data_IF_604898953364
#
_entry.id   IF_604898953364
#
_cell.length_a   1.000
_cell.length_b   1.000
_cell.length_c   1.000
_cell.angle_alpha   90.00
_cell.angle_beta   90.00
_cell.angle_gamma   90.00
#
_symmetry.space_group_name_H-M   'P 1'
#
loop_
_entity.id
_entity.type
_entity.pdbx_description
1 polymer ?
#
# COMPACT_ATOMS: atom_id res chain seq x y z
N UNK A 1 -14.00 19.52 16.02
CA UNK A 1 -14.35 18.18 14.76
C UNK A 1 -14.05 19.10 13.27
N UNK A 2 -13.74 18.15 12.72
CA UNK A 2 -12.97 17.91 11.71
C UNK A 2 -14.82 17.61 10.77
N UNK A 3 -15.00 18.78 10.16
CA UNK A 3 -16.14 19.06 9.54
C UNK A 3 -16.62 18.77 7.77
N UNK A 4 -15.84 18.59 7.28
CA UNK A 4 -15.12 18.41 5.66
C UNK A 4 -14.35 17.87 5.21
N UNK A 5 -14.89 17.00 4.38
CA UNK A 5 -14.09 16.32 3.51
C UNK A 5 -13.92 16.41 2.20
N UNK A 6 -12.15 16.58 1.75
CA UNK A 6 -12.59 16.59 0.57
C UNK A 6 -11.59 15.27 -0.52
N UNK A 7 -12.66 14.78 -1.44
CA UNK A 7 -11.54 13.57 -1.91
C UNK A 7 -11.26 13.73 -3.30
N UNK A 8 -10.24 13.05 -4.23
CA UNK A 8 -9.56 13.91 -5.19
C UNK A 8 -9.61 12.45 -6.11
N UNK A 9 -10.65 12.30 -7.28
CA UNK A 9 -10.49 11.17 -7.63
C UNK A 9 -11.84 10.34 -7.49
N UNK A 10 -12.57 9.73 -8.34
CA UNK A 10 -13.99 9.09 -7.62
C UNK A 10 -14.00 7.80 -9.37
N UNK A 11 -12.90 7.46 -9.34
CA UNK A 11 -12.37 6.52 -10.00
C UNK A 11 -12.91 5.02 -9.13
N UNK A 12 -12.35 3.84 -9.74
CA UNK A 12 -12.67 2.45 -9.16
C UNK A 12 -12.33 2.31 -7.18
N UNK A 13 -11.39 3.42 -6.62
CA UNK A 13 -11.76 3.15 -5.42
C UNK A 13 -11.92 4.12 -5.02
N UNK A 14 -11.55 5.58 -5.44
CA UNK A 14 -12.49 6.58 -5.17
C UNK A 14 -13.82 6.53 -4.58
N UNK A 15 -14.47 5.65 -5.41
CA UNK A 15 -16.64 5.21 -5.34
C UNK A 15 -16.22 4.29 -4.14
N UNK A 16 -15.35 3.99 -3.95
CA UNK A 16 -15.46 3.12 -1.89
C UNK A 16 -15.13 4.21 -1.37
N UNK A 17 -13.74 4.73 -1.58
CA UNK A 17 -14.00 6.06 -0.02
C UNK A 17 -14.92 7.63 -0.44
N UNK A 18 -15.24 7.69 -1.33
CA UNK A 18 -16.63 8.43 -1.22
C UNK A 18 -17.69 8.09 -0.44
N UNK A 19 -18.40 6.75 -0.70
CA UNK A 19 -19.25 6.08 0.48
C UNK A 19 -19.14 6.19 1.94
N UNK A 20 -17.69 5.93 2.19
CA UNK A 20 -17.13 5.59 3.79
C UNK A 20 -16.82 7.42 4.00
N UNK A 21 -16.54 8.19 3.10
CA UNK A 21 -16.46 9.65 3.47
C UNK A 21 -17.45 10.42 3.57
N UNK A 22 -18.67 9.72 2.32
CA UNK A 22 -19.89 10.38 2.71
C UNK A 22 -20.84 10.19 4.17
N UNK A 23 -20.48 9.10 5.07
CA UNK A 23 -21.48 8.73 6.04
C UNK A 23 -20.33 9.60 7.21
N UNK A 24 -19.03 9.63 7.37
CA UNK A 24 -18.27 10.21 7.99
C UNK A 24 -18.63 12.23 8.29
N UNK A 25 -18.28 12.45 7.35
CA UNK A 25 -18.39 14.53 6.83
C UNK A 25 -19.76 15.19 6.40
N UNK A 26 -20.10 15.79 7.63
CA UNK A 26 -21.44 16.74 7.67
C UNK A 26 -21.21 17.14 5.67
N UNK A 27 -20.27 17.62 5.47
CA UNK A 27 -20.36 18.44 3.98
C UNK A 27 -18.90 17.18 3.40
N UNK A 28 -19.22 17.07 2.05
CA UNK A 28 -18.51 16.38 1.54
C UNK A 28 -18.42 16.85 -0.12
N UNK A 29 -16.68 17.24 -0.46
CA UNK A 29 -16.60 17.79 -1.63
C UNK A 29 -15.63 16.81 -2.56
N UNK A 30 -16.27 16.80 -3.55
CA UNK A 30 -15.51 15.39 -4.71
C UNK A 30 -15.38 15.97 -5.84
N UNK A 31 -13.76 15.62 -6.15
CA UNK A 31 -13.03 16.15 -7.79
C UNK A 31 -13.16 15.10 -8.71
N UNK A 32 -13.66 15.32 -9.35
CA UNK A 32 -13.89 14.44 -10.74
C UNK A 32 -14.42 15.05 -12.16
N UNK A 33 -13.52 14.85 -13.20
CA UNK A 33 -13.76 15.57 -14.50
C UNK A 33 -15.26 14.74 -15.61
N UNK A 34 -14.85 13.36 -15.02
CA UNK A 34 -15.78 12.38 -15.66
C UNK A 34 -17.33 12.61 -15.80
N UNK A 35 -18.13 12.46 -16.66
CA UNK A 35 -19.30 13.15 -16.12
C UNK A 35 -19.98 11.63 -15.51
N UNK A 36 -20.00 10.70 -15.72
CA UNK A 36 -20.17 9.19 -15.64
C UNK A 36 -20.42 9.22 -14.00
N UNK A 37 -19.19 9.84 -13.58
CA UNK A 37 -19.15 10.09 -11.93
C UNK A 37 -20.22 10.79 -11.20
N UNK A 38 -20.29 11.89 -11.98
CA UNK A 38 -22.05 12.83 -11.67
C UNK A 38 -23.17 11.67 -11.22
N UNK A 39 -23.30 11.07 -12.48
CA UNK A 39 -25.16 9.80 -12.35
C UNK A 39 -24.82 8.47 -11.38
N UNK A 40 -23.21 8.51 -10.98
CA UNK A 40 -23.34 6.90 -10.38
C UNK A 40 -23.17 7.53 -8.79
N UNK A 41 -23.05 9.05 -8.10
CA UNK A 41 -23.00 9.54 -7.00
C UNK A 41 -24.43 9.81 -7.03
N UNK A 42 -25.20 10.11 -7.76
CA UNK A 42 -26.53 10.51 -7.84
C UNK A 42 -27.50 9.48 -7.07
N UNK A 43 -26.73 7.78 -7.41
CA UNK A 43 -27.41 6.83 -7.60
C UNK A 43 -26.57 5.83 -6.05
N UNK A 44 -25.62 6.67 -5.55
CA UNK A 44 -24.89 5.61 -4.69
C UNK A 44 -24.82 6.90 -3.29
N UNK A 45 -24.80 7.47 -3.20
CA UNK A 45 -24.40 8.93 -2.21
C UNK A 45 -26.10 9.33 -2.01
N UNK A 46 -25.89 9.42 -0.65
CA UNK A 46 -27.89 9.98 0.04
C UNK A 46 -27.00 11.05 0.59
N UNK A 47 -25.91 11.74 1.17
CA UNK A 47 -25.23 12.72 2.05
C UNK A 47 -25.51 13.82 1.20
N UNK A 48 -25.43 15.47 1.65
CA UNK A 48 -25.03 16.10 0.93
C UNK A 48 -24.05 16.06 0.59
N UNK A 49 -23.06 16.25 -0.83
CA UNK A 49 -21.95 16.46 -1.86
C UNK A 49 -21.97 17.50 -2.33
N UNK A 50 -20.62 18.22 -2.62
CA UNK A 50 -20.80 19.00 -4.40
C UNK A 50 -19.47 18.47 -5.13
N UNK A 51 -19.61 18.21 -6.35
CA UNK A 51 -18.93 17.79 -6.86
C UNK A 51 -18.13 18.91 -8.16
N UNK A 52 -16.56 19.20 -8.47
CA UNK A 52 -15.72 19.91 -9.13
C UNK A 52 -15.33 19.28 -10.35
N UNK A 53 -15.27 19.88 -11.19
CA UNK A 53 -14.21 19.20 -12.56
C UNK A 53 -13.01 19.51 -12.14
N UNK A 54 -12.46 20.53 -11.24
CA UNK A 54 -11.22 20.48 -11.20
C UNK A 54 -10.98 20.98 -9.41
N UNK A 55 -9.87 20.13 -8.89
CA UNK A 55 -9.27 20.88 -7.27
C UNK A 55 -9.43 22.08 -7.19
N UNK A 56 -9.15 22.96 -8.61
CA UNK A 56 -9.15 24.36 -7.96
C UNK A 56 -10.65 25.13 -7.70
N UNK A 57 -11.39 24.68 -8.30
CA UNK A 57 -12.74 24.86 -7.89
C UNK A 57 -13.14 24.21 -6.84
N UNK A 58 -12.30 22.95 -6.29
CA UNK A 58 -12.91 22.69 -4.80
C UNK A 58 -12.22 23.35 -3.69
N UNK A 59 -11.12 23.91 -3.77
CA UNK A 59 -10.68 24.80 -3.02
C UNK A 59 -11.39 26.01 -2.42
N UNK A 60 -11.56 26.29 -3.92
CA UNK A 60 -12.12 27.76 -3.75
C UNK A 60 -13.33 27.64 -3.04
N UNK A 61 -14.01 26.86 -3.37
CA UNK A 61 -15.51 26.55 -2.36
C UNK A 61 -15.17 26.26 -1.17
N UNK A 62 -14.14 25.15 -0.46
CA UNK A 62 -13.78 25.12 1.03
C UNK A 62 -14.18 26.45 1.77
N UNK A 63 -14.45 26.04 3.00
CA UNK A 63 -15.03 27.07 4.24
C UNK A 63 -13.26 27.50 3.91
N UNK A 64 -13.39 28.90 4.73
CA UNK A 64 -12.24 29.94 5.25
C UNK A 64 -10.99 28.85 5.84
N UNK A 65 -11.82 28.26 6.32
CA UNK A 65 -11.20 27.31 7.18
C UNK A 65 -10.80 26.05 6.65
N UNK A 66 -9.52 26.15 6.12
CA UNK A 66 -9.18 24.96 5.36
C UNK A 66 -8.55 23.80 6.18
N UNK A 67 -8.12 24.37 7.29
CA UNK A 67 -7.33 23.23 8.22
C UNK A 67 -8.21 22.44 8.62
N UNK A 68 -9.30 22.50 8.77
CA UNK A 68 -10.66 21.46 9.50
C UNK A 68 -11.11 20.32 8.33
N UNK A 69 -10.25 20.68 7.13
CA UNK A 69 -10.59 19.83 5.83
C UNK A 69 -9.78 18.55 6.14
N UNK A 70 -10.00 17.15 5.66
CA UNK A 70 -9.73 15.84 5.68
C UNK A 70 -9.59 15.70 4.34
N UNK A 71 -8.59 15.80 3.65
CA UNK A 71 -8.36 15.90 2.36
C UNK A 71 -7.69 13.79 1.83
N UNK A 72 -8.58 13.31 0.85
CA UNK A 72 -7.71 11.82 0.56
C UNK A 72 -7.94 12.38 -0.85
N UNK A 73 -6.71 12.02 -1.34
CA UNK A 73 -6.20 11.88 -2.66
C UNK A 73 -6.11 10.29 -3.30
N UNK A 74 -7.02 10.02 -4.63
CA UNK A 74 -7.53 8.88 -4.88
C UNK A 74 -7.21 8.55 -6.60
N UNK A 75 -6.66 9.91 -7.40
CA UNK A 75 -6.50 9.62 -8.39
C UNK A 75 -5.54 9.01 -9.07
N UNK A 76 -4.32 9.22 -10.28
CA UNK A 76 -3.35 8.68 -10.69
C UNK A 76 -2.42 9.03 -9.66
N UNK A 77 -1.41 7.87 -9.58
CA UNK A 77 -0.37 8.34 -9.19
C UNK A 77 0.57 9.63 -9.51
N UNK A 78 0.64 9.70 -11.04
CA UNK A 78 1.65 10.50 -11.70
C UNK A 78 0.78 12.51 -10.87
N UNK A 79 -0.36 12.43 -11.01
CA UNK A 79 -0.71 13.63 -10.38
C UNK A 79 -1.01 13.83 -9.32
N UNK A 80 -0.42 13.33 -7.94
CA UNK A 80 -0.44 12.93 -6.23
C UNK A 80 0.12 13.80 -6.17
N UNK A 81 1.72 14.34 -7.03
CA UNK A 81 2.24 15.84 -6.20
C UNK A 81 1.76 17.21 -6.65
N UNK A 82 1.19 17.23 -7.92
CA UNK A 82 0.35 18.56 -8.01
C UNK A 82 -0.76 18.90 -7.05
N UNK A 83 -1.56 17.74 -6.70
CA UNK A 83 -2.94 17.75 -5.97
C UNK A 83 -2.20 17.96 -4.36
N UNK A 84 -0.83 17.01 -4.07
CA UNK A 84 -0.94 17.68 -2.64
C UNK A 84 -0.09 18.91 -2.25
N UNK A 85 0.25 19.35 -3.63
CA UNK A 85 1.03 20.49 -3.10
C UNK A 85 0.12 21.96 -3.16
N UNK A 86 -1.26 21.84 -4.45
CA UNK A 86 -2.19 22.47 -4.14
C UNK A 86 -2.64 22.34 -2.94
N UNK A 87 -3.20 21.35 -2.12
CA UNK A 87 -3.79 21.50 -0.74
C UNK A 87 -3.23 22.08 -0.04
N UNK A 88 -2.08 21.52 0.27
CA UNK A 88 -0.67 22.20 1.36
C UNK A 88 -1.26 24.09 1.33
N UNK A 89 -1.12 24.45 -0.54
CA UNK A 89 -0.92 25.67 -0.18
C UNK A 89 -2.36 26.21 -0.32
N UNK A 90 -3.11 26.18 -0.24
CA UNK A 90 -4.44 26.21 0.36
C UNK A 90 -4.74 25.84 1.80
N UNK A 91 -3.70 25.51 2.55
CA UNK A 91 -3.41 25.31 4.11
C UNK A 91 -4.49 24.29 4.56
N UNK A 92 -4.86 23.21 3.89
CA UNK A 92 -5.06 21.71 4.50
C UNK A 92 -4.04 20.99 5.35
N UNK A 93 -4.67 20.49 6.28
CA UNK A 93 -3.55 19.76 7.25
C UNK A 93 -3.83 18.61 7.66
N UNK A 94 -4.66 17.69 7.00
CA UNK A 94 -5.15 16.36 7.26
C UNK A 94 -4.82 15.69 6.06
N UNK A 95 -4.23 15.42 5.40
CA UNK A 95 -4.43 14.39 4.05
C UNK A 95 -3.49 12.94 3.72
N UNK A 96 -4.48 12.07 3.15
CA UNK A 96 -4.36 11.05 3.06
C UNK A 96 -4.18 10.37 1.77
N UNK A 97 -2.93 10.05 1.10
CA UNK A 97 -2.87 9.57 -0.12
C UNK A 97 -3.21 8.55 -0.47
N UNK A 98 -3.61 8.06 -1.80
CA UNK A 98 -3.27 6.95 -1.96
C UNK A 98 -2.05 6.44 -2.52
N UNK A 99 -1.76 5.13 -2.38
CA UNK A 99 -0.59 4.10 -3.05
C UNK A 99 -0.68 3.65 -4.81
N UNK A 100 0.73 4.18 -5.06
CA UNK A 100 1.86 4.05 -4.44
C UNK A 100 1.88 6.24 -3.92
N UNK A 101 2.28 6.49 -3.21
CA UNK A 101 3.05 7.94 -3.00
C UNK A 101 2.98 8.85 -4.11
N UNK A 102 3.59 8.36 -4.47
CA UNK A 102 3.98 8.98 -6.35
C UNK A 102 4.30 8.08 -6.96
N UNK A 103 5.03 8.39 -8.10
CA UNK A 103 5.68 7.51 -9.96
C UNK A 103 6.99 7.86 -9.62
N UNK A 104 7.05 8.70 -8.66
CA UNK A 104 8.83 9.11 -8.97
C UNK A 104 9.35 8.98 -7.82
N UNK A 105 10.44 8.90 -7.12
CA UNK A 105 11.26 8.66 -6.11
C UNK A 105 11.40 10.32 -5.73
N UNK A 106 12.16 10.91 -7.06
CA UNK A 106 12.59 12.91 -6.49
C UNK A 106 10.72 13.27 -6.09
N UNK A 107 10.08 13.00 -6.70
CA UNK A 107 8.42 13.74 -6.35
C UNK A 107 7.77 13.35 -4.99
N UNK A 108 8.28 11.72 -4.87
CA UNK A 108 7.31 11.47 -3.53
C UNK A 108 8.04 11.67 -2.34
N UNK A 109 9.58 11.66 -2.21
CA UNK A 109 10.61 12.74 -1.61
C UNK A 109 10.03 14.25 -1.13
N UNK A 110 9.84 14.94 -2.25
CA UNK A 110 9.47 16.15 -1.91
C UNK A 110 8.34 16.58 -1.35
N UNK A 111 7.17 15.81 -1.33
CA UNK A 111 5.79 15.47 -0.61
C UNK A 111 5.91 14.89 0.52
N UNK A 112 7.16 13.98 1.33
CA UNK A 112 7.12 13.85 2.54
C UNK A 112 7.75 15.17 2.83
N UNK A 113 9.15 15.71 2.07
CA UNK A 113 9.68 16.83 2.72
C UNK A 113 9.01 18.13 2.77
N UNK A 114 7.85 18.31 2.44
CA UNK A 114 7.04 19.59 2.48
C UNK A 114 6.11 18.78 3.34
N UNK A 115 5.58 17.88 3.38
CA UNK A 115 4.64 17.84 4.48
C UNK A 115 5.74 17.60 6.02
N UNK A 116 6.34 17.50 5.95
CA UNK A 116 7.09 17.80 7.28
C UNK A 116 7.60 19.37 7.91
N UNK A 117 8.01 20.13 6.67
CA UNK A 117 8.41 21.37 7.49
C UNK A 117 6.57 21.98 7.04
N UNK A 118 5.98 21.81 6.75
CA UNK A 118 4.33 22.56 6.78
C UNK A 118 3.76 22.08 7.95
N UNK A 119 4.62 21.33 8.71
CA UNK A 119 3.39 20.50 9.90
C UNK A 119 2.11 19.84 9.29
N UNK A 120 1.94 19.33 8.26
CA UNK A 120 0.96 18.57 7.54
C UNK A 120 0.81 17.16 8.62
N UNK A 121 -0.27 16.96 8.61
CA UNK A 121 -0.66 15.23 9.21
C UNK A 121 -0.78 14.69 7.82
N UNK A 122 0.52 13.90 7.61
CA UNK A 122 0.27 13.40 6.04
C UNK A 122 0.68 11.71 6.19
N UNK A 123 -0.44 10.54 5.38
CA UNK A 123 0.19 9.45 5.39
C UNK A 123 -0.48 8.72 4.19
N UNK A 124 -0.53 7.68 4.28
CA UNK A 124 -0.79 6.61 2.65
C UNK A 124 -1.23 5.43 2.99
N UNK A 125 -2.36 5.71 2.00
CA UNK A 125 -2.98 4.46 2.12
C UNK A 125 -2.84 2.80 1.88
N UNK A 126 -2.02 2.68 2.62
CA UNK A 126 -1.73 0.64 3.02
C UNK A 126 -2.23 0.26 4.12
N UNK A 127 -3.49 -0.39 3.85
CA UNK A 127 -4.69 -0.60 4.83
C UNK A 127 -3.87 -1.69 6.05
N UNK A 128 -3.08 -2.82 5.19
CA UNK A 128 -2.64 -3.91 6.34
C UNK A 128 -1.58 -3.00 7.95
N UNK A 129 -1.26 -2.07 7.60
CA UNK A 129 -0.64 -1.26 9.15
C UNK A 129 -1.24 -0.98 9.31
N UNK A 130 -2.79 -0.38 9.38
CA UNK A 130 -3.53 0.14 10.17
C UNK A 130 -4.06 -0.76 10.77
N UNK A 131 -4.45 -2.18 10.28
CA UNK A 131 -5.45 -3.05 10.35
C UNK A 131 -4.47 -3.84 11.68
N UNK A 132 -3.49 -3.86 12.25
CA UNK A 132 -2.46 -4.66 12.16
C UNK A 132 -1.90 -5.93 12.26
N UNK A 133 -2.34 -6.19 11.01
CA UNK A 133 -2.32 -7.39 10.42
C UNK A 133 -0.24 -7.96 10.45
N UNK A 134 0.46 -7.38 10.63
CA UNK A 134 2.01 -7.57 10.36
C UNK A 134 1.77 -7.85 12.58
N UNK A 135 1.28 -6.96 13.03
CA UNK A 135 1.18 -7.51 14.82
C UNK A 135 1.24 -9.08 14.65
N UNK A 136 -0.16 -9.11 14.68
CA UNK A 136 -0.72 -10.59 14.25
C UNK A 136 0.25 -11.51 13.74
N UNK A 137 0.34 -11.44 12.23
CA UNK A 137 1.61 -12.64 11.74
C UNK A 137 2.78 -12.66 12.71
N UNK A 138 3.30 -11.63 13.02
CA UNK A 138 4.70 -11.76 14.30
C UNK A 138 4.06 -12.64 15.27
N UNK A 139 2.87 -11.90 16.41
CA UNK A 139 2.67 -12.87 17.04
C UNK A 139 2.51 -14.80 17.47
N UNK A 140 1.44 -14.80 16.13
CA UNK A 140 1.50 -16.02 15.80
C UNK A 140 2.31 -17.05 15.33
N UNK A 141 3.58 -16.21 14.73
CA UNK A 141 5.04 -16.84 13.96
C UNK A 141 5.85 -17.26 15.39
N UNK A 142 5.56 -16.12 16.39
CA UNK A 142 6.40 -16.44 17.59
C UNK A 142 5.91 -17.51 18.45
N UNK A 143 4.42 -17.47 19.08
CA UNK A 143 3.98 -18.29 19.58
C UNK A 143 3.83 -19.97 18.98
N UNK A 144 3.57 -19.80 17.75
CA UNK A 144 2.85 -21.29 17.22
C UNK A 144 4.26 -21.76 16.07
N UNK A 145 5.21 -21.08 15.46
CA UNK A 145 6.40 -21.30 14.42
C UNK A 145 7.60 -21.09 14.87
N UNK A 146 8.17 -21.25 16.16
CA UNK A 146 9.15 -21.30 17.07
C UNK A 146 9.56 -19.55 16.70
N UNK A 147 9.73 -18.55 16.33
CA UNK A 147 10.10 -17.58 15.99
C UNK A 147 9.87 -16.70 14.96
N UNK A 148 10.42 -15.35 14.57
CA UNK A 148 10.26 -14.41 13.97
C UNK A 148 10.17 -15.01 11.99
N UNK A 149 9.15 -14.17 11.44
CA UNK A 149 9.17 -14.75 10.08
C UNK A 149 10.56 -14.21 9.41
N UNK A 150 10.91 -15.35 8.20
CA UNK A 150 12.13 -15.72 7.86
C UNK A 150 12.00 -14.87 6.31
N UNK A 151 11.28 -15.08 5.61
CA UNK A 151 10.70 -15.00 4.39
C UNK A 151 9.39 -15.13 3.93
N UNK A 152 9.12 -14.23 2.95
CA UNK A 152 7.51 -13.83 2.43
C UNK A 152 7.89 -14.16 1.17
N UNK A 153 6.99 -14.99 0.57
CA UNK A 153 6.89 -15.29 -1.09
C UNK A 153 5.27 -15.16 -1.59
N UNK A 154 4.88 -14.31 -3.04
CA UNK A 154 3.98 -13.99 -3.15
C UNK A 154 3.83 -14.18 -4.53
N UNK A 155 2.78 -15.27 -5.07
CA UNK A 155 2.77 -15.37 -6.67
C UNK A 155 1.41 -15.12 -6.63
N UNK A 156 0.64 -14.80 -8.04
CA UNK A 156 0.00 -14.94 -8.35
C UNK A 156 -0.28 -14.57 -10.23
N UNK A 157 -1.41 -14.49 -10.72
CA UNK A 157 -1.57 -13.98 -11.97
C UNK A 157 -2.44 -12.59 -11.97
N UNK A 158 -2.26 -11.51 -13.33
CA UNK A 158 -3.19 -10.67 -14.12
C UNK A 158 -3.05 -9.56 -12.48
N UNK A 159 -1.47 -9.08 -12.05
CA UNK A 159 -1.11 -8.40 -10.92
C UNK A 159 -0.25 -7.38 -12.00
N UNK A 160 -0.48 -5.93 -11.52
CA UNK A 160 0.56 -5.15 -11.76
C UNK A 160 1.72 -5.43 -10.56
N UNK A 161 2.75 -5.75 -11.04
CA UNK A 161 4.35 -6.34 -9.94
C UNK A 161 4.41 -5.47 -9.02
N UNK A 162 4.21 -3.79 -9.32
CA UNK A 162 4.76 -2.79 -8.83
C UNK A 162 2.92 -2.07 -7.86
N UNK A 163 1.88 -1.77 -8.69
CA UNK A 163 1.13 -1.13 -7.73
C UNK A 163 0.33 -2.02 -6.81
N UNK A 164 0.31 -3.42 -7.30
CA UNK A 164 -0.38 -4.57 -6.45
C UNK A 164 1.00 -5.23 -5.24
N UNK A 165 1.96 -5.29 -6.07
CA UNK A 165 3.15 -5.69 -5.20
C UNK A 165 3.73 -4.65 -4.07
N UNK A 166 3.74 -3.97 -4.25
CA UNK A 166 3.79 -2.44 -3.14
C UNK A 166 2.85 -2.95 -1.65
N UNK A 167 1.65 -2.97 -2.04
CA UNK A 167 1.06 -3.80 -0.73
C UNK A 167 1.99 -4.70 0.21
N UNK A 168 2.22 -5.77 -0.88
CA UNK A 168 3.64 -6.92 0.54
C UNK A 168 5.23 -6.37 0.32
N UNK A 169 5.52 -5.35 -0.46
CA UNK A 169 6.54 -4.76 -0.03
C UNK A 169 6.92 -4.17 1.22
N UNK A 170 5.57 -3.22 1.70
CA UNK A 170 4.74 -2.53 2.58
C UNK A 170 4.36 -3.36 3.79
N UNK A 171 4.06 -4.98 3.59
CA UNK A 171 4.09 -5.51 4.80
C UNK A 171 5.01 -6.28 5.02
N UNK A 172 5.88 -6.67 4.38
CA UNK A 172 7.55 -6.84 4.52
C UNK A 172 8.42 -6.15 5.15
N UNK A 173 8.29 -4.94 4.89
CA UNK A 173 8.56 -3.48 5.59
C UNK A 173 8.11 -3.81 7.18
N UNK A 174 7.25 -3.90 7.34
CA UNK A 174 6.47 -4.03 8.36
C UNK A 174 7.03 -4.83 9.48
N UNK A 175 6.54 -6.35 9.08
CA UNK A 175 6.53 -7.71 9.60
C UNK A 175 8.48 -7.71 9.83
N UNK A 176 9.35 -7.00 9.01
CA UNK A 176 10.35 -7.56 9.36
C UNK A 176 11.36 -6.36 10.17
N UNK A 177 10.14 -4.97 9.83
CA UNK A 177 10.61 -4.13 11.09
C UNK A 177 12.51 -2.92 10.45
N UNK A 178 12.41 -3.25 8.96
CA UNK A 178 13.48 -2.55 8.62
C UNK A 178 13.49 -2.23 7.21
N UNK A 179 14.02 -1.02 6.49
CA UNK A 179 14.34 -1.55 5.23
C UNK A 179 15.01 -2.82 4.59
N UNK A 180 14.72 -2.46 3.32
CA UNK A 180 15.52 -3.70 2.50
C UNK A 180 17.10 -3.22 2.03
N UNK A 181 18.24 -3.83 2.04
CA UNK A 181 19.00 -3.98 1.50
C UNK A 181 19.42 -4.27 0.15
N UNK A 182 18.72 -4.84 -0.35
CA UNK A 182 18.66 -4.52 -2.09
C UNK A 182 17.80 -5.41 -3.16
N UNK A 183 17.27 -5.13 -3.58
CA UNK A 183 16.24 -5.77 -4.99
C UNK A 183 17.06 -6.25 -5.95
N UNK A 184 16.39 -7.61 -6.56
CA UNK A 184 16.86 -8.20 -7.68
C UNK A 184 15.90 -8.63 -8.24
N UNK A 185 15.77 -8.72 -9.69
CA UNK A 185 14.91 -10.19 -10.45
C UNK A 185 14.47 -9.42 -12.24
N UNK A 186 13.85 -9.70 -12.64
CA UNK A 186 13.17 -9.38 -13.79
C UNK A 186 11.89 -8.86 -14.21
N UNK A 187 11.79 -8.45 -15.23
CA UNK A 187 9.93 -8.06 -15.57
C UNK A 187 10.15 -7.24 -16.56
N UNK A 188 8.94 -7.31 -17.05
CA UNK A 188 8.61 -6.26 -18.59
C UNK A 188 7.30 -5.29 -18.12
N UNK A 189 7.71 -4.16 -19.00
CA UNK A 189 5.73 -3.35 -18.68
C UNK A 189 5.46 -4.22 -20.37
N UNK A 190 4.04 -4.47 -19.94
CA UNK A 190 3.13 -4.66 -20.76
C UNK A 190 2.55 -3.75 -21.28
N UNK A 191 2.01 -2.72 -22.05
CA UNK A 191 0.88 -1.74 -23.00
C UNK A 191 -0.47 -2.21 -22.05
N UNK A 192 -0.43 -3.36 -21.48
CA UNK A 192 -1.64 -3.91 -21.54
C UNK A 192 -1.92 -3.86 -19.78
N UNK A 193 -2.47 -2.66 -19.26
CA UNK A 193 -3.74 -1.94 -18.87
C UNK A 193 -4.74 -1.95 -19.15
N UNK A 194 -5.47 -3.30 -18.87
CA UNK A 194 -7.13 -3.21 -19.05
C UNK A 194 -8.29 -2.19 -18.89
N UNK A 195 -7.50 -1.28 -17.88
CA UNK A 195 -8.35 0.01 -17.53
C UNK A 195 -7.79 1.30 -18.08
N UNK A 196 -6.46 1.37 -18.52
CA UNK A 196 -6.01 2.64 -18.80
C UNK A 196 -4.94 1.99 -19.91
N UNK A 197 -4.56 2.39 -21.74
CA UNK A 197 -3.71 1.85 -22.24
C UNK A 197 -2.01 2.55 -22.21
N UNK A 198 -2.24 3.73 -21.78
CA UNK A 198 -1.42 4.43 -21.51
C UNK A 198 -0.41 4.62 -20.47
N UNK A 199 -0.70 3.15 -19.27
CA UNK A 199 -0.18 3.02 -17.98
C UNK A 199 0.93 1.94 -18.00
N UNK A 200 2.20 1.81 -17.37
CA UNK A 200 2.69 0.58 -17.69
C UNK A 200 2.28 -0.15 -16.87
N UNK A 201 1.90 -1.49 -17.34
CA UNK A 201 1.48 -2.89 -16.50
C UNK A 201 2.32 -3.48 -16.04
N UNK A 202 3.35 -3.95 -15.42
CA UNK A 202 4.73 -5.04 -14.94
C UNK A 202 4.11 -6.32 -14.63
N UNK A 203 4.60 -6.99 -15.37
CA UNK A 203 5.05 -8.39 -14.89
C UNK A 203 6.24 -8.89 -14.77
N UNK A 204 6.43 -10.19 -13.90
CA UNK A 204 8.23 -10.09 -13.83
C UNK A 204 7.99 -10.80 -12.05
N UNK A 205 9.01 -11.07 -11.99
CA UNK A 205 9.22 -11.91 -10.57
C UNK A 205 11.04 -10.85 -9.84
N UNK A 206 10.60 -10.35 -8.63
CA UNK A 206 11.39 -9.67 -8.05
C UNK A 206 11.72 -10.24 -6.24
N UNK A 207 12.97 -9.88 -5.97
CA UNK A 207 12.96 -10.41 -4.80
C UNK A 207 13.81 -9.31 -4.12
N UNK A 208 13.56 -9.16 -2.84
CA UNK A 208 13.91 -8.29 -1.99
C UNK A 208 14.83 -8.61 -1.01
N UNK A 209 15.92 -8.86 -0.25
CA UNK A 209 16.84 -8.93 0.76
C UNK A 209 16.95 -8.22 1.73
N UNK A 210 16.53 -8.56 3.03
CA UNK A 210 16.67 -7.60 4.26
C UNK A 210 17.40 -7.75 5.19
N UNK A 211 17.67 -7.19 6.24
CA UNK A 211 18.87 -7.53 7.78
C UNK A 211 18.38 -8.64 7.98
N UNK A 212 19.30 -9.71 8.12
CA UNK A 212 19.22 -10.80 9.08
C UNK A 212 18.86 -11.91 8.32
N UNK A 213 19.26 -11.99 6.88
CA UNK A 213 19.21 -13.10 5.79
C UNK A 213 17.59 -12.91 5.73
N UNK A 214 16.36 -12.30 5.50
CA UNK A 214 15.03 -12.35 5.25
C UNK A 214 15.04 -11.72 3.80
N UNK A 215 13.47 -12.24 3.20
CA UNK A 215 12.94 -12.26 2.20
C UNK A 215 12.13 -11.60 1.87
N UNK A 216 11.99 -10.90 0.66
CA UNK A 216 10.40 -10.80 0.01
C UNK A 216 10.81 -11.25 -1.39
N UNK A 217 9.90 -11.96 -1.97
CA UNK A 217 9.99 -12.39 -3.35
C UNK A 217 8.15 -12.34 -3.79
N UNK A 218 7.87 -11.55 -4.53
CA UNK A 218 6.75 -11.63 -5.56
C UNK A 218 7.04 -11.65 -7.06
N UNK A 219 5.98 -12.61 -7.35
CA UNK A 219 6.08 -13.09 -8.78
C UNK A 219 4.79 -13.14 -9.65
N UNK A 220 4.66 -11.69 -10.35
CA UNK A 220 2.94 -11.25 -10.75
C UNK A 220 3.32 -11.98 -13.03
N UNK A 221 2.33 -12.81 -12.96
CA UNK A 221 2.22 -12.89 -14.63
C UNK A 221 0.53 -13.12 -15.10
N UNK A 222 0.63 -12.58 -16.49
CA UNK A 222 -0.35 -12.08 -17.06
C UNK A 222 -0.70 -13.28 -17.62
N UNK A 223 -0.22 -13.99 -17.73
CA UNK A 223 -0.97 -15.59 -18.43
C UNK A 223 -1.75 -16.56 -17.50
N UNK A 224 -2.07 -15.92 -15.93
CA UNK A 224 -2.43 -16.05 -15.21
C UNK A 224 -3.97 -15.50 -14.56
N UNK A 225 -5.33 -15.74 -14.67
CA UNK A 225 -5.93 -15.16 -13.90
C UNK A 225 -6.32 -15.11 -12.36
N UNK A 226 -5.33 -16.32 -11.59
CA UNK A 226 -5.41 -16.79 -10.16
C UNK A 226 -4.97 -15.59 -9.22
N UNK A 227 -6.00 -15.19 -8.38
CA UNK A 227 -5.27 -14.33 -7.84
C UNK A 227 -4.37 -14.87 -6.83
N UNK A 228 -3.38 -13.53 -6.22
CA UNK A 228 -2.19 -13.80 -5.42
C UNK A 228 -2.39 -14.80 -4.16
N UNK A 229 -1.41 -14.81 -3.61
CA UNK A 229 -1.12 -16.32 -2.74
C UNK A 229 0.13 -15.80 -2.24
N UNK A 230 -0.18 -15.24 -0.67
CA UNK A 230 1.54 -15.31 -0.12
C UNK A 230 1.68 -16.23 1.14
N UNK A 231 2.69 -16.22 1.14
CA UNK A 231 3.36 -17.86 2.58
C UNK A 231 4.52 -16.75 2.56
N UNK A 232 3.83 -17.23 4.13
CA UNK A 232 5.02 -16.53 5.27
C UNK A 232 6.01 -17.87 5.90
N UNK A 233 7.26 -18.02 5.64
CA UNK A 233 7.82 -19.01 6.04
C UNK A 233 8.64 -18.13 8.04
N UNK A 234 8.64 -19.43 8.54
CA UNK A 234 8.89 -19.09 10.03
C UNK A 234 9.90 -20.54 9.87
N UNK A 235 10.63 -20.19 11.51
CA UNK A 235 11.22 -21.84 11.90
C UNK A 235 11.11 -23.06 11.92
N UNK A 236 9.37 -23.15 12.16
CA UNK A 236 8.59 -24.41 12.29
C UNK A 236 7.50 -24.23 11.43
N UNK A 237 7.19 -23.29 10.24
CA UNK A 237 6.09 -23.44 9.88
C UNK A 237 6.19 -22.52 8.73
N UNK A 238 4.47 -22.38 8.18
CA UNK A 238 4.11 -21.15 7.37
C UNK A 238 2.85 -21.20 7.50
N UNK A 239 2.77 -19.47 7.22
CA UNK A 239 1.44 -19.07 6.99
C UNK A 239 1.08 -18.98 5.56
N UNK A 240 -0.14 -19.42 5.27
CA UNK A 240 -0.48 -18.99 3.92
C UNK A 240 -1.40 -17.77 4.03
N UNK A 241 -1.43 -16.67 3.45
CA UNK A 241 -2.30 -15.53 3.08
C UNK A 241 -3.21 -15.59 1.69
N UNK A 242 -4.35 -15.94 1.97
CA UNK A 242 -5.28 -16.05 0.76
C UNK A 242 -5.88 -14.59 0.97
N UNK A 243 -6.79 -14.37 -0.45
CA UNK A 243 -7.00 -12.86 -0.73
C UNK A 243 -8.41 -12.78 -0.62
N UNK A 244 -8.56 -13.14 -0.15
CA UNK A 244 -10.80 -12.94 0.77
C UNK A 244 -10.28 -12.55 2.26
N UNK A 245 -8.47 -12.56 2.88
CA UNK A 245 -8.21 -12.97 3.99
C UNK A 245 -8.16 -13.29 5.08
N UNK A 246 -8.53 -15.07 4.52
CA UNK A 246 -7.91 -16.33 5.17
C UNK A 246 -6.56 -16.38 5.40
N UNK A 247 -6.09 -17.08 6.63
CA UNK A 247 -5.19 -16.90 6.72
C UNK A 247 -5.22 -18.86 7.24
N UNK A 248 -4.06 -19.62 6.88
CA UNK A 248 -4.09 -21.07 7.13
C UNK A 248 -2.36 -21.21 7.66
N UNK A 249 -2.03 -22.11 8.21
CA UNK A 249 -1.27 -22.56 9.15
C UNK A 249 -0.86 -23.77 9.14
N UNK A 250 0.59 -24.35 8.66
CA UNK A 250 1.20 -25.16 8.76
C UNK A 250 2.04 -25.48 9.39
N UNK A 251 2.19 -26.15 10.56
CA UNK A 251 3.60 -26.33 11.46
C UNK A 251 4.04 -28.01 11.61
N UNK A 252 5.03 -27.68 12.04
CA UNK A 252 6.42 -28.93 12.08
C UNK A 252 5.65 -29.75 13.41
N UNK A 253 5.68 -31.04 13.26
CA UNK A 253 4.87 -32.26 14.66
C UNK A 253 6.30 -31.65 15.12
N UNK A 254 6.36 -31.13 15.90
CA UNK A 254 7.55 -30.96 17.15
C UNK A 254 7.60 -32.50 17.82
N UNK A 255 7.06 -32.76 18.07
CA UNK A 255 7.12 -34.48 19.04
C UNK A 255 7.35 -35.48 18.68
N UNK A 256 7.44 -35.57 17.05
CA UNK A 256 7.77 -36.90 16.06
C UNK A 256 9.15 -36.41 15.52
N UNK A 257 9.70 -35.11 15.76
CA UNK A 257 11.02 -34.88 15.54
C UNK A 257 11.84 -34.89 16.96
N UNK A 258 11.13 -34.84 17.89
CA UNK A 258 11.85 -35.06 19.33
C UNK A 258 12.28 -36.64 19.04
N UNK A 259 11.35 -37.68 18.79
CA UNK A 259 11.63 -38.86 18.62
C UNK A 259 12.71 -39.28 17.88
N UNK A 260 12.88 -38.78 16.65
CA UNK A 260 13.78 -39.05 15.08
C UNK A 260 14.98 -37.55 15.19
N UNK A 261 15.58 -37.17 15.97
CA UNK A 261 16.26 -36.26 15.43
C UNK A 261 17.05 -35.83 14.12
N UNK A 262 16.66 -37.18 13.05
CA UNK A 262 17.22 -37.07 11.88
C UNK A 262 16.29 -36.51 10.91
N UNK A 263 15.62 -36.59 11.50
CA UNK A 263 14.07 -35.72 10.59
C UNK A 263 14.61 -34.07 10.68
N UNK A 264 15.17 -33.62 11.19
CA UNK A 264 15.66 -32.31 11.42
C UNK A 264 15.49 -31.11 10.54
N UNK A 265 15.72 -31.66 8.98
CA UNK A 265 15.93 -30.50 7.94
C UNK A 265 14.46 -30.92 7.32
N UNK A 266 13.55 -32.11 7.43
CA UNK A 266 12.01 -32.29 6.54
C UNK A 266 11.46 -32.56 7.86
N UNK A 267 10.91 -32.06 8.62
CA UNK A 267 10.03 -32.14 9.65
C UNK A 267 8.31 -32.68 8.61
N UNK A 268 7.59 -33.46 9.50
CA UNK A 268 6.68 -33.87 9.40
C UNK A 268 5.55 -32.70 9.88
N UNK A 269 4.91 -32.19 8.82
CA UNK A 269 3.93 -30.81 9.34
C UNK A 269 2.80 -31.51 9.39
N UNK A 270 1.69 -30.90 10.36
CA UNK A 270 0.35 -31.37 10.56
C UNK A 270 -0.42 -29.72 10.48
N UNK A 271 -1.10 -30.07 9.34
CA UNK A 271 -2.40 -29.08 9.05
C UNK A 271 -3.01 -28.15 10.69
N UNK A 272 -2.55 -27.50 10.70
CA UNK A 272 -3.22 -26.22 11.95
C UNK A 272 -4.06 -25.19 11.43
N UNK A 273 -5.26 -25.47 10.77
CA UNK A 273 -6.00 -23.71 10.18
C UNK A 273 -6.49 -22.82 11.68
N UNK A 274 -5.78 -21.73 11.32
CA UNK A 274 -5.98 -20.92 12.09
C UNK A 274 -6.62 -20.00 11.17
N UNK A 275 -8.07 -19.77 11.50
CA UNK A 275 -8.72 -18.51 10.67
C UNK A 275 -8.35 -17.28 11.27
N UNK A 276 -7.88 -16.45 10.94
CA UNK A 276 -7.49 -15.05 11.55
C UNK A 276 -8.59 -14.64 10.46
N UNK A 277 -9.98 -13.91 11.68
CA UNK A 277 -10.69 -13.22 10.91
C UNK A 277 -10.53 -11.23 10.26
N UNK A 278 -9.85 -11.26 8.96
CA UNK A 278 -9.34 -9.97 8.94
C UNK A 278 -10.89 -9.15 9.44
N UNK A 279 -9.83 -7.88 10.28
CA UNK A 279 -11.19 -7.00 10.63
C UNK A 279 -11.77 -6.53 8.86
N UNK A 280 -13.19 -6.39 8.47
CA UNK A 280 -13.70 -6.33 7.07
C UNK A 280 -13.40 -5.20 6.60
N UNK A 281 -12.80 -4.88 5.20
CA UNK A 281 -12.54 -3.98 4.46
C UNK A 281 -13.58 -2.71 4.17
N UNK A 282 -14.46 -2.65 4.54
CA UNK A 282 -15.14 -1.45 4.90
C UNK A 282 -15.11 -0.46 5.74
N UNK A 283 -13.90 -1.02 6.88
CA UNK A 283 -13.28 -0.29 8.40
C UNK A 283 -12.09 0.40 7.83
N UNK A 284 -11.21 0.36 6.77
CA UNK A 284 -9.68 0.16 6.11
C UNK A 284 -9.26 2.00 6.22
N UNK A 285 -10.51 2.64 5.06
CA UNK A 285 -9.85 3.72 5.28
C UNK A 285 -10.67 4.17 6.44
N UNK A 286 -12.03 4.49 7.38
CA UNK A 286 -12.01 4.87 8.66
C UNK A 286 -11.12 4.87 9.82
N UNK A 287 -10.48 3.79 9.51
CA UNK A 287 -9.19 4.08 10.69
C UNK A 287 -7.58 4.32 10.34
N UNK A 288 -7.77 5.10 9.22
CA UNK A 288 -6.51 5.61 8.65
C UNK A 288 -7.00 7.15 8.42
N UNK A 289 -8.38 7.54 8.68
CA UNK A 289 -8.88 8.74 8.86
C UNK A 289 -9.02 9.17 10.66
N UNK A 290 -9.29 8.19 10.93
CA UNK A 290 -9.19 8.18 12.81
C UNK A 290 -8.04 8.62 13.23
N UNK A 291 -7.15 7.83 12.54
CA UNK A 291 -5.59 8.51 13.15
C UNK A 291 -5.21 9.87 12.70
N UNK A 292 -5.31 10.00 11.03
CA UNK A 292 -4.92 11.20 10.86
C UNK A 292 -5.51 12.73 11.29
N UNK A 293 -7.05 12.59 12.08
CA UNK A 293 -7.20 13.41 12.46
C UNK A 293 -7.43 13.61 13.98
N UNK A 294 -6.85 12.53 15.04
CA UNK A 294 -6.83 12.77 16.04
C UNK A 294 -5.33 13.10 16.30
N UNK A 295 -5.21 13.51 17.78
CA UNK A 295 -3.81 14.35 18.13
C UNK A 295 -2.62 13.28 18.32
N UNK A 296 -2.76 12.48 18.33
CA UNK A 296 -1.98 11.03 18.58
C UNK A 296 -0.68 10.96 17.19
N UNK A 297 0.50 10.32 17.31
CA UNK A 297 1.18 10.79 16.38
C UNK A 297 0.65 9.50 15.19
N UNK A 298 1.27 9.52 14.45
CA UNK A 298 0.80 8.69 12.95
C UNK A 298 1.57 7.48 12.78
N UNK A 299 1.03 6.63 12.96
CA UNK A 299 1.81 5.12 12.79
C UNK A 299 2.76 4.98 11.62
N UNK A 300 2.26 5.84 10.29
CA UNK A 300 2.93 5.07 9.46
C UNK A 300 3.77 6.94 9.35
N UNK A 301 5.26 6.66 9.60
CA UNK A 301 5.50 8.18 9.49
C UNK A 301 6.55 8.22 8.32
N UNK A 302 6.60 9.38 7.99
CA UNK A 302 7.59 10.07 7.13
C UNK A 302 8.77 8.93 6.29
N UNK A 303 9.29 8.68 7.13
CA UNK A 303 10.20 7.48 7.32
C UNK A 303 10.05 6.26 6.69
N UNK A 304 8.86 5.62 6.94
CA UNK A 304 8.53 4.55 6.47
C UNK A 304 7.57 4.69 5.15
N UNK A 305 6.87 5.72 5.03
CA UNK A 305 6.20 6.55 3.50
C UNK A 305 7.72 6.42 2.58
N UNK A 306 8.52 6.51 2.89
CA UNK A 306 9.75 6.90 2.06
C UNK A 306 10.47 5.48 1.76
N UNK A 307 10.29 4.64 3.02
CA UNK A 307 11.42 3.47 2.41
C UNK A 307 10.36 2.87 1.35
N UNK A 308 8.93 2.37 1.90
CA UNK A 308 8.13 2.00 0.81
C UNK A 308 8.42 2.34 -0.73
N UNK A 309 7.68 3.44 -0.57
CA UNK A 309 8.07 3.99 -1.81
C UNK A 309 9.41 3.90 -2.63
N UNK A 310 10.62 3.79 -2.03
CA UNK A 310 11.81 3.32 -2.45
C UNK A 310 12.19 1.90 -2.64
N UNK A 311 11.55 1.09 -1.71
CA UNK A 311 11.61 -0.06 -2.22
C UNK A 311 10.66 -0.52 -3.17
N UNK A 312 9.59 0.21 -3.80
CA UNK A 312 8.81 -0.02 -4.50
C UNK A 312 9.35 0.04 -6.22
N UNK A 313 10.23 1.32 -5.77
CA UNK A 313 10.70 2.03 -7.36
C UNK A 313 12.00 1.32 -7.36
N UNK A 314 12.75 0.96 -6.39
CA UNK A 314 13.63 0.18 -7.14
C UNK A 314 13.75 -1.04 -7.32
N UNK A 315 12.33 -1.91 -6.99
CA UNK A 315 11.80 -3.10 -8.00
C UNK A 315 11.29 -2.85 -9.30
N UNK A 316 11.33 -1.62 -9.91
CA UNK A 316 10.91 -1.50 -11.18
C UNK A 316 12.33 -1.08 -11.93
N UNK A 317 13.60 -0.62 -10.98
CA UNK A 317 14.88 -0.20 -11.81
C UNK A 317 15.36 -1.29 -11.87
N UNK A 318 15.27 -2.29 -10.77
CA UNK A 318 15.93 -3.89 -10.95
C UNK A 318 15.18 -4.37 -12.20
N UNK A 319 13.93 -4.21 -12.64
CA UNK A 319 13.14 -4.87 -13.14
C UNK A 319 13.75 -4.85 -14.92
N UNK A 320 13.73 -3.44 -14.97
CA UNK A 320 13.92 -2.78 -16.11
C UNK A 320 15.18 -2.73 -16.17
N UNK A 321 16.71 -2.45 -15.39
CA UNK A 321 18.17 -2.37 -15.46
C UNK A 321 18.29 -4.04 -15.67
N UNK A 322 17.92 -5.07 -15.38
CA UNK A 322 17.99 -5.95 -14.92
C UNK A 322 19.35 -6.65 -14.05
N UNK A 323 19.36 -5.36 -13.55
CA UNK A 323 20.94 -5.11 -12.48
C UNK A 323 20.44 -5.39 -11.10
N UNK A 324 21.30 -5.42 -9.63
CA UNK A 324 21.32 -5.15 -8.59
C UNK A 324 20.71 -3.92 -8.23
N UNK A 325 19.47 -3.72 -7.55
CA UNK A 325 19.70 -2.48 -7.11
C UNK A 325 19.69 -1.84 -5.29
N UNK A 326 21.09 -1.88 -4.85
CA UNK A 326 21.42 -1.27 -3.66
C UNK A 326 20.40 -0.01 -2.98
N UNK A 327 20.27 -0.10 -1.52
CA UNK A 327 19.50 0.80 -0.72
C UNK A 327 20.09 1.57 0.24
N UNK A 328 20.32 2.81 0.04
CA UNK A 328 19.10 3.71 -0.02
C UNK A 328 19.71 4.14 -1.54
N UNK A 329 18.51 3.94 -2.31
CA UNK A 329 18.90 4.61 -3.79
C UNK A 329 19.35 5.94 -3.25
N UNK A 330 20.52 6.60 -3.97
CA UNK A 330 21.30 7.50 -4.18
C UNK A 330 20.35 8.90 -4.97
N UNK A 331 20.56 9.86 -4.77
CA UNK A 331 19.30 11.43 -5.20
C UNK A 331 20.38 11.12 -6.79
N UNK A 332 21.57 10.79 -6.77
CA UNK A 332 22.17 11.24 -8.38
C UNK A 332 21.85 10.01 -9.26
N UNK A 333 21.20 8.97 -8.60
CA UNK A 333 21.08 7.62 -9.40
C UNK A 333 20.03 8.14 -10.77
N UNK A 334 20.52 7.48 -11.98
CA UNK A 334 19.70 7.99 -13.10
C UNK A 334 18.56 8.03 -13.40
N UNK A 335 17.82 7.23 -12.48
CA UNK A 335 16.17 7.07 -12.53
C UNK A 335 15.51 7.70 -11.20
N UNK A 336 16.19 8.35 -10.48
CA UNK A 336 15.71 8.83 -8.89
C UNK A 336 14.56 9.78 -9.73
N UNK A 337 14.81 10.93 -10.60
CA UNK A 337 13.58 11.39 -11.52
C UNK A 337 12.42 11.15 -12.26
N UNK A 338 13.12 10.04 -12.53
CA UNK A 338 12.04 9.49 -13.54
C UNK A 338 10.63 8.58 -13.28
N UNK A 339 9.67 9.18 -13.87
CA UNK A 339 8.57 8.82 -13.94
C UNK A 339 8.51 7.59 -14.70
N UNK A 340 7.61 7.23 -13.99
CA UNK A 340 7.51 5.20 -14.15
C UNK A 340 5.59 4.95 -14.89
N UNK A 341 4.65 6.03 -14.58
CA UNK A 341 3.52 5.85 -15.06
C UNK A 341 2.33 4.81 -14.74
N UNK A 342 3.29 4.22 -13.49
CA UNK A 342 2.30 3.21 -12.94
C UNK A 342 0.99 3.79 -11.81
N UNK A 343 -0.13 2.98 -11.97
CA UNK A 343 -1.31 2.73 -11.29
C UNK A 343 -1.25 2.06 -9.84
#
# INVERSE_FOLDING_TARGET
MLHQGLLIGVGSVGKHHAKIMASRYEKLFLVDPAPEVVEWLKSNIDSDYKIFSSLSEAISALSPNTSSTTAVISHLAPDHFDAFTMLVDAGVRHIVCEKPISDSLSLGRAMVDRADRANIRFTVGFPRRFLDTSKIINAISLSELGGPPSAIVVHGGAKCLITFGAHFVDLALDIFGSPPQRVAGFGSSQPINPRRKDLGYWEGSLSWEFTGNRFLSVTFTNQSSVQAIGVIYAPHGIMNLYPDGKVTMVKRNMEEIAKDPRVTRVGICVDSPVEIVPQSSASELNVILDEIESDSDISYSSNLILESLEASIGGLIAAETKQVVEFPISNDHPMYRKSWNVT
#
